data_IF_571260453724
#
_entry.id   IF_571260453724
#
_cell.length_a   1.000
_cell.length_b   1.000
_cell.length_c   1.000
_cell.angle_alpha   90.00
_cell.angle_beta   90.00
_cell.angle_gamma   90.00
#
_symmetry.space_group_name_H-M   'P 1'
#
loop_
_entity.id
_entity.type
_entity.pdbx_description
1 polymer ?
#
# COMPACT_ATOMS: atom_id res chain seq x y z
N UNK A 1 -15.69 3.80 44.96
CA UNK A 1 -15.04 3.21 43.70
C UNK A 1 -15.72 2.68 42.97
N UNK A 2 -16.12 3.63 41.48
CA UNK A 2 -16.80 3.40 40.17
C UNK A 2 -15.62 3.79 39.07
N UNK A 3 -14.71 3.76 38.07
CA UNK A 3 -13.87 3.54 37.37
C UNK A 3 -14.00 2.13 36.92
N UNK A 4 -15.06 1.56 36.80
CA UNK A 4 -15.17 -0.09 36.56
C UNK A 4 -16.15 0.01 35.56
N UNK A 5 -15.97 -0.29 33.75
CA UNK A 5 -14.74 -0.69 33.16
C UNK A 5 -14.93 -0.60 32.00
N UNK A 6 -13.99 -0.53 30.76
CA UNK A 6 -13.96 -0.05 29.37
C UNK A 6 -14.68 -1.20 29.14
N UNK A 7 -14.58 -2.33 29.80
CA UNK A 7 -16.33 -3.53 29.68
C UNK A 7 -17.47 -2.85 29.73
N UNK A 8 -17.68 -2.05 30.51
CA UNK A 8 -19.02 -1.47 30.59
C UNK A 8 -19.36 -0.43 29.22
N UNK A 9 -18.36 0.17 28.73
CA UNK A 9 -18.25 1.32 27.86
C UNK A 9 -18.32 0.48 26.03
N UNK A 10 -18.34 -0.45 26.18
CA UNK A 10 -18.16 -2.11 25.08
C UNK A 10 -19.15 -2.65 25.42
N UNK A 11 -19.85 -2.91 26.70
CA UNK A 11 -21.32 -3.43 27.05
C UNK A 11 -22.02 -2.76 26.73
N UNK A 12 -22.78 -1.25 26.71
CA UNK A 12 -23.50 -0.52 26.58
C UNK A 12 -24.28 -0.61 25.44
N UNK A 13 -24.77 -1.73 25.28
CA UNK A 13 -25.58 -2.70 24.59
C UNK A 13 -25.44 -1.68 23.11
N UNK A 14 -26.37 -1.42 22.15
CA UNK A 14 -26.60 -0.17 20.94
C UNK A 14 -25.54 0.68 20.93
N UNK A 15 -24.98 1.26 21.60
CA UNK A 15 -24.14 2.56 21.34
C UNK A 15 -22.63 2.11 21.27
N UNK A 16 -21.93 0.77 21.80
CA UNK A 16 -20.91 0.44 21.77
C UNK A 16 -20.62 -0.20 20.15
N UNK A 17 -21.35 -0.74 20.07
CA UNK A 17 -22.17 -1.01 18.38
C UNK A 17 -21.43 0.12 17.20
N UNK A 18 -22.24 1.24 17.31
CA UNK A 18 -21.83 2.50 16.75
C UNK A 18 -20.70 2.75 16.52
N UNK A 19 -19.73 3.07 17.63
CA UNK A 19 -18.54 3.72 18.11
C UNK A 19 -17.48 2.57 17.48
N UNK A 20 -17.62 1.06 17.09
CA UNK A 20 -17.06 0.26 16.38
C UNK A 20 -17.25 0.51 15.31
N UNK A 21 -18.52 0.62 14.83
CA UNK A 21 -18.51 0.80 12.76
C UNK A 21 -18.15 2.42 12.67
N UNK A 22 -18.00 3.24 13.07
CA UNK A 22 -17.77 4.42 12.90
C UNK A 22 -15.77 4.23 12.68
N UNK A 23 -15.26 3.39 14.33
CA UNK A 23 -14.16 3.25 14.16
C UNK A 23 -13.75 2.42 12.85
N UNK A 24 -14.47 1.57 12.92
CA UNK A 24 -13.87 0.64 11.55
C UNK A 24 -13.92 0.87 10.49
N UNK A 25 -15.16 1.95 10.19
CA UNK A 25 -15.25 2.29 8.41
C UNK A 25 -14.23 3.82 8.37
N UNK A 26 -13.73 4.50 9.38
CA UNK A 26 -12.38 5.06 9.10
C UNK A 26 -11.44 4.63 9.00
N UNK A 27 -10.97 3.22 10.00
CA UNK A 27 -10.13 2.92 9.67
C UNK A 27 -10.01 2.10 8.38
N UNK A 28 -11.39 1.52 7.48
CA UNK A 28 -11.54 1.32 6.48
C UNK A 28 -10.91 2.13 5.26
N UNK A 29 -11.53 3.72 5.47
CA UNK A 29 -11.00 4.64 4.66
C UNK A 29 -9.91 4.75 4.52
N UNK A 30 -9.16 4.80 5.64
CA UNK A 30 -7.70 5.34 5.82
C UNK A 30 -7.33 3.85 5.17
N UNK A 31 -7.24 2.64 5.66
CA UNK A 31 -6.23 1.57 4.92
C UNK A 31 -6.47 1.63 3.56
N UNK A 32 -7.53 2.42 2.85
CA UNK A 32 -7.73 2.18 1.29
C UNK A 32 -7.26 3.32 0.79
N UNK A 33 -7.11 4.31 1.28
CA UNK A 33 -6.24 5.54 0.94
C UNK A 33 -4.77 5.43 0.97
N UNK A 34 -4.41 4.45 1.99
CA UNK A 34 -2.45 3.88 2.07
C UNK A 34 -2.41 3.00 0.75
N UNK A 35 -3.58 2.18 0.91
CA UNK A 35 -2.88 0.77 0.03
C UNK A 35 -3.22 1.25 -1.45
N UNK A 36 -3.95 2.13 -2.31
CA UNK A 36 -4.05 2.39 -3.15
C UNK A 36 -2.48 3.42 -3.50
N UNK A 37 -2.05 4.19 -2.80
CA UNK A 37 -0.79 4.62 -3.51
C UNK A 37 0.02 3.86 -3.66
N UNK A 38 0.18 2.94 -2.36
CA UNK A 38 1.21 2.01 -2.23
C UNK A 38 1.64 1.05 -3.28
N UNK A 39 0.06 0.60 -3.81
CA UNK A 39 -0.13 -0.75 -4.82
C UNK A 39 0.20 0.32 -6.64
N UNK A 40 -0.35 1.37 -6.26
CA UNK A 40 0.22 2.29 -7.70
C UNK A 40 1.85 2.81 -7.92
N UNK A 41 2.79 2.71 -6.73
CA UNK A 41 3.92 2.77 -6.48
C UNK A 41 4.63 1.44 -6.93
N UNK A 42 4.45 0.47 -6.65
CA UNK A 42 4.70 -0.49 -6.55
C UNK A 42 4.84 -1.18 -7.73
N UNK A 43 3.28 -1.46 -9.08
CA UNK A 43 2.93 -0.97 -10.11
C UNK A 43 4.37 -0.28 -11.08
N UNK A 44 4.69 1.16 -10.43
CA UNK A 44 4.99 1.71 -11.36
C UNK A 44 6.97 1.66 -11.16
N UNK A 45 7.70 1.22 -10.16
CA UNK A 45 8.36 0.39 -9.78
C UNK A 45 8.71 -1.02 -10.48
N UNK A 46 7.83 -1.70 -11.23
CA UNK A 46 8.24 -2.53 -11.66
C UNK A 46 7.84 -2.57 -13.21
N UNK A 47 7.69 -1.77 -13.62
CA UNK A 47 7.73 -1.16 -15.28
C UNK A 47 8.50 -0.49 -15.25
N UNK A 48 9.31 0.20 -14.76
CA UNK A 48 11.04 0.78 -14.50
C UNK A 48 11.87 -0.25 -14.20
N UNK A 49 11.85 -1.02 -13.71
CA UNK A 49 12.83 -2.42 -13.87
C UNK A 49 12.64 -3.40 -15.12
N UNK A 50 11.88 -2.96 -15.47
CA UNK A 50 11.88 -4.10 -17.07
C UNK A 50 12.07 -3.18 -18.15
N UNK A 51 12.23 -1.71 -18.05
CA UNK A 51 12.82 -1.17 -18.61
C UNK A 51 13.88 -0.88 -18.88
N UNK A 52 14.86 -0.69 -18.05
CA UNK A 52 16.73 -1.12 -17.82
C UNK A 52 16.66 -2.21 -18.00
N UNK A 53 16.11 -3.37 -18.19
CA UNK A 53 16.46 -4.53 -18.72
C UNK A 53 16.85 -4.46 -20.24
N UNK A 54 15.69 -3.78 -20.49
CA UNK A 54 15.89 -3.84 -22.32
C UNK A 54 16.65 -3.13 -23.05
N UNK A 55 17.12 -1.69 -22.15
CA UNK A 55 18.18 -0.62 -22.55
C UNK A 55 19.74 -1.38 -22.23
N UNK A 56 19.99 -1.96 -21.21
CA UNK A 56 21.23 -3.02 -21.20
C UNK A 56 21.23 -3.74 -22.48
N UNK A 57 20.17 -4.46 -22.98
CA UNK A 57 21.11 -5.56 -24.04
C UNK A 57 21.30 -4.56 -25.23
N UNK A 58 20.29 -3.43 -25.46
CA UNK A 58 21.07 -2.88 -26.67
C UNK A 58 22.21 -2.26 -27.00
N UNK A 59 22.67 -1.59 -25.67
CA UNK A 59 24.16 -1.08 -25.43
C UNK A 59 25.08 -2.00 -25.51
N UNK A 60 24.60 -2.77 -25.39
CA UNK A 60 25.78 -4.37 -25.05
C UNK A 60 26.18 -5.20 -26.68
N UNK A 61 24.97 -4.70 -27.49
CA UNK A 61 24.72 -5.05 -28.74
C UNK A 61 25.88 -3.99 -29.81
N UNK A 62 25.59 -2.42 -29.35
CA UNK A 62 26.42 -1.47 -30.29
C UNK A 62 27.30 -1.40 -29.82
N UNK A 63 28.05 -1.42 -28.34
CA UNK A 63 29.69 -2.12 -28.11
C UNK A 63 30.29 -2.99 -28.79
N UNK A 64 29.40 -4.04 -29.15
CA UNK A 64 30.27 -5.14 -29.92
C UNK A 64 30.34 -4.89 -31.61
N UNK A 65 29.70 -4.26 -31.64
CA UNK A 65 29.63 -3.65 -33.47
C UNK A 65 30.54 -2.64 -34.04
N UNK A 66 30.69 -1.93 -32.63
CA UNK A 66 31.96 -0.64 -33.03
C UNK A 66 33.13 -0.86 -33.05
N UNK A 67 33.22 -1.90 -32.08
CA UNK A 67 34.48 -2.64 -31.28
C UNK A 67 35.56 -3.59 -32.46
N UNK A 68 34.33 -3.46 -33.79
CA UNK A 68 34.88 -4.75 -35.02
C UNK A 68 34.93 -4.00 -36.41
N UNK A 69 34.84 -2.89 -36.18
CA UNK A 69 34.90 -2.20 -37.75
C UNK A 69 36.42 -1.19 -37.31
#
# INVERSE_FOLDING_TARGET
MEFNSFAEFLAMGRHGLYVWLSYGITAVIVVINVILPMMQRRRFLKEQRQRMRRERRNQTGEKQHASST
#
